data_IF_229945302337
#
_entry.id   IF_229945302337
#
_cell.length_a   1.000
_cell.length_b   1.000
_cell.length_c   1.000
_cell.angle_alpha   90.00
_cell.angle_beta   90.00
_cell.angle_gamma   90.00
#
_symmetry.space_group_name_H-M   'P 1'
#
loop_
_entity.id
_entity.type
_entity.pdbx_description
1 polymer ?
#
# COMPACT_ATOMS: atom_id res chain seq x y z
N UNK A 1 -13.67 -17.43 -2.54
CA UNK A 1 -13.59 -17.12 -1.09
C UNK A 1 -14.59 -17.54 -0.03
N UNK A 2 -14.33 -17.41 1.17
CA UNK A 2 -14.80 -17.75 2.32
C UNK A 2 -15.73 -17.01 3.43
N UNK A 3 -16.98 -17.43 2.62
CA UNK A 3 -18.33 -16.74 3.63
C UNK A 3 -18.83 -17.38 4.68
N UNK A 4 -18.08 -18.87 4.71
CA UNK A 4 -18.85 -19.82 5.96
C UNK A 4 -19.45 -19.10 7.07
N UNK A 5 -18.75 -18.08 7.65
CA UNK A 5 -19.14 -17.77 8.92
C UNK A 5 -20.45 -16.37 9.13
N UNK A 6 -20.59 -16.19 7.84
CA UNK A 6 -21.78 -14.76 7.13
C UNK A 6 -23.23 -15.58 7.53
N UNK A 7 -24.13 -14.55 7.74
CA UNK A 7 -25.36 -15.10 8.50
C UNK A 7 -25.69 -15.74 6.79
N UNK A 8 -26.77 -16.49 6.80
CA UNK A 8 -27.55 -16.90 5.82
C UNK A 8 -27.60 -16.50 4.71
N UNK A 9 -28.77 -15.55 4.62
CA UNK A 9 -29.13 -14.31 3.88
C UNK A 9 -27.92 -13.35 3.08
N UNK A 10 -26.88 -13.16 3.57
CA UNK A 10 -25.43 -12.75 3.21
C UNK A 10 -24.80 -14.06 2.38
N UNK A 11 -24.71 -14.73 2.82
CA UNK A 11 -24.15 -16.12 2.36
C UNK A 11 -24.62 -16.57 0.55
N UNK A 12 -26.24 -16.44 0.73
CA UNK A 12 -26.79 -16.66 -0.38
C UNK A 12 -27.11 -15.35 -1.50
N UNK A 13 -26.82 -14.21 -1.13
CA UNK A 13 -26.58 -12.76 -1.70
C UNK A 13 -25.59 -13.06 -2.51
N UNK A 14 -24.29 -13.11 -1.74
CA UNK A 14 -23.08 -13.20 -2.12
C UNK A 14 -22.79 -14.19 -3.21
N UNK A 15 -23.04 -15.33 -3.45
CA UNK A 15 -22.91 -16.55 -4.23
C UNK A 15 -24.06 -16.14 -5.44
N UNK A 16 -25.85 -15.60 -5.04
CA UNK A 16 -25.99 -15.18 -6.39
C UNK A 16 -26.20 -14.61 -7.06
N UNK A 17 -25.37 -12.94 -6.15
CA UNK A 17 -25.07 -12.08 -7.40
C UNK A 17 -23.58 -12.17 -7.91
N UNK A 18 -22.55 -13.00 -7.57
CA UNK A 18 -21.08 -13.61 -7.87
C UNK A 18 -21.41 -14.42 -8.88
N UNK A 19 -22.80 -15.34 -8.83
CA UNK A 19 -22.68 -16.00 -10.25
C UNK A 19 -23.55 -15.20 -11.51
N UNK A 20 -24.83 -14.35 -11.07
CA UNK A 20 -25.29 -13.65 -12.15
C UNK A 20 -24.30 -12.70 -12.55
N UNK A 21 -23.32 -12.12 -11.73
CA UNK A 21 -22.27 -11.28 -12.83
C UNK A 21 -21.30 -11.99 -13.71
N UNK A 22 -21.05 -13.49 -12.97
CA UNK A 22 -19.94 -14.44 -13.97
C UNK A 22 -20.80 -14.74 -15.31
N UNK A 23 -22.09 -14.93 -15.29
CA UNK A 23 -22.97 -15.31 -16.32
C UNK A 23 -23.56 -14.26 -17.36
N UNK A 24 -23.30 -12.69 -17.12
CA UNK A 24 -23.79 -11.82 -17.81
C UNK A 24 -22.22 -11.25 -18.45
N UNK A 25 -21.18 -11.90 -18.31
CA UNK A 25 -19.85 -11.22 -18.61
C UNK A 25 -19.28 -11.44 -20.30
N UNK A 26 -20.04 -11.71 -21.02
CA UNK A 26 -19.73 -11.58 -22.59
C UNK A 26 -19.25 -10.34 -23.44
N UNK A 27 -19.37 -9.10 -22.27
CA UNK A 27 -19.05 -7.98 -22.99
C UNK A 27 -17.53 -7.48 -21.88
N UNK A 28 -16.80 -7.15 -22.49
CA UNK A 28 -15.23 -6.96 -22.38
C UNK A 28 -14.74 -5.41 -21.91
N UNK A 29 -15.54 -5.18 -22.55
CA UNK A 29 -15.61 -3.24 -23.08
C UNK A 29 -15.76 -2.33 -22.12
N UNK A 30 -16.21 -3.21 -20.97
CA UNK A 30 -16.86 -2.31 -19.71
C UNK A 30 -15.67 -2.64 -18.36
N UNK A 31 -14.93 -3.52 -18.80
CA UNK A 31 -13.75 -3.94 -17.53
C UNK A 31 -13.09 -2.88 -17.16
N UNK A 32 -12.62 -1.81 -18.16
CA UNK A 32 -11.74 -1.05 -17.87
C UNK A 32 -11.88 0.72 -17.42
N UNK A 33 -12.99 1.12 -17.03
CA UNK A 33 -13.47 2.75 -17.14
C UNK A 33 -13.11 3.07 -15.37
N UNK A 34 -13.70 2.01 -14.53
CA UNK A 34 -12.99 2.48 -13.28
C UNK A 34 -13.39 1.55 -12.20
N UNK A 35 -12.92 1.14 -11.32
CA UNK A 35 -12.73 0.57 -10.58
C UNK A 35 -13.73 0.02 -8.95
N UNK A 36 -15.08 0.86 -9.40
CA UNK A 36 -16.51 0.29 -9.25
C UNK A 36 -16.97 -0.24 -10.06
N UNK A 37 -17.41 -0.48 -11.05
CA UNK A 37 -17.71 -1.13 -12.33
C UNK A 37 -16.81 -2.03 -12.52
N UNK A 38 -15.57 -2.00 -12.21
CA UNK A 38 -14.70 -3.49 -12.21
C UNK A 38 -15.16 -4.99 -11.35
N UNK A 39 -15.29 -4.09 -9.81
CA UNK A 39 -15.88 -4.51 -8.49
C UNK A 39 -16.88 -5.76 -9.00
N UNK A 40 -18.02 -4.43 -8.95
CA UNK A 40 -19.57 -5.20 -9.58
C UNK A 40 -19.71 -6.27 -10.58
N UNK A 41 -18.72 -5.75 -11.74
CA UNK A 41 -18.32 -6.75 -12.85
C UNK A 41 -17.74 -8.37 -12.37
N UNK A 42 -16.75 -8.06 -11.48
CA UNK A 42 -16.43 -9.46 -11.34
C UNK A 42 -16.48 -10.24 -9.82
N UNK A 43 -17.36 -9.23 -8.79
CA UNK A 43 -17.19 -10.07 -7.86
C UNK A 43 -19.41 -9.94 -7.72
N UNK A 44 -19.84 -9.37 -8.72
CA UNK A 44 -21.11 -9.18 -8.50
C UNK A 44 -21.82 -8.38 -7.35
N UNK A 45 -23.30 -7.72 -7.14
CA UNK A 45 -23.69 -6.77 -6.50
C UNK A 45 -23.46 -6.96 -4.68
N UNK A 46 -23.50 -8.33 -4.13
CA UNK A 46 -23.43 -8.83 -2.52
C UNK A 46 -22.07 -8.62 -2.08
N UNK A 47 -21.13 -9.48 -2.68
CA UNK A 47 -19.64 -9.28 -2.83
C UNK A 47 -19.11 -7.91 -2.25
N UNK A 48 -19.63 -7.01 -3.97
CA UNK A 48 -19.11 -5.49 -3.88
C UNK A 48 -19.81 -4.73 -2.55
N UNK A 49 -20.76 -5.04 -1.89
CA UNK A 49 -21.57 -4.30 -0.81
C UNK A 49 -20.84 -4.67 0.67
N UNK A 50 -20.62 -6.23 0.63
CA UNK A 50 -20.49 -6.38 1.98
C UNK A 50 -18.78 -6.37 2.64
N UNK A 51 -18.29 -6.06 1.18
CA UNK A 51 -16.83 -6.52 1.19
C UNK A 51 -15.93 -4.90 0.33
N UNK A 52 -16.05 -5.51 -1.05
CA UNK A 52 -14.99 -4.56 -1.96
C UNK A 52 -14.85 -3.31 -1.98
N UNK A 53 -16.76 -2.49 -1.88
CA UNK A 53 -16.48 -1.34 -1.61
C UNK A 53 -16.35 -0.78 -0.49
N UNK A 54 -16.72 -0.91 0.77
CA UNK A 54 -16.35 -0.49 1.74
C UNK A 54 -15.06 -0.68 2.38
N UNK A 55 -14.31 -1.65 2.14
CA UNK A 55 -13.10 -2.09 2.59
C UNK A 55 -12.10 -0.96 1.71
N UNK A 56 -12.59 -0.81 0.23
CA UNK A 56 -11.86 -0.33 -0.82
C UNK A 56 -12.01 1.09 -0.24
N UNK A 57 -13.19 1.57 -0.41
CA UNK A 57 -12.85 3.40 0.45
C UNK A 57 -12.43 3.36 1.48
N UNK A 58 -12.51 2.74 2.36
CA UNK A 58 -12.13 2.81 3.87
C UNK A 58 -10.47 3.31 3.21
N UNK A 59 -10.08 2.41 2.81
CA UNK A 59 -8.64 2.12 2.30
C UNK A 59 -8.21 3.09 1.62
N UNK A 60 -8.66 3.35 -0.06
CA UNK A 60 -8.17 4.78 -0.19
C UNK A 60 -8.37 5.65 -0.41
N UNK A 61 -9.64 5.79 0.98
CA UNK A 61 -9.68 7.09 0.97
C UNK A 61 -10.60 8.38 -0.15
N UNK A 62 -11.00 7.33 -1.30
CA UNK A 62 -11.65 7.77 -2.44
C UNK A 62 -12.92 6.81 -2.58
N UNK A 63 -13.53 7.88 -3.89
CA UNK A 63 -14.85 7.14 -4.32
C UNK A 63 -14.30 6.08 -5.40
N UNK A 64 -14.54 4.83 -5.22
CA UNK A 64 -14.27 3.71 -6.33
C UNK A 64 -13.92 4.09 -7.78
N UNK A 65 -15.30 5.28 -8.16
CA UNK A 65 -15.69 5.70 -9.50
C UNK A 65 -14.61 6.28 -9.98
N UNK A 66 -13.45 6.93 -9.14
CA UNK A 66 -12.62 8.05 -9.44
C UNK A 66 -11.41 7.21 -9.33
N UNK A 67 -11.35 5.86 -9.31
CA UNK A 67 -9.82 4.59 -9.56
C UNK A 67 -9.80 4.27 -10.87
N UNK A 68 -8.80 4.38 -11.17
CA UNK A 68 -8.75 3.28 -12.47
C UNK A 68 -8.40 2.03 -12.46
N UNK A 69 -8.25 0.89 -13.29
CA UNK A 69 -7.99 -0.62 -12.86
C UNK A 69 -6.86 -0.65 -12.87
N UNK A 70 -5.25 -0.25 -13.59
CA UNK A 70 -4.15 0.14 -13.54
C UNK A 70 -3.44 -0.25 -12.71
N UNK A 71 -3.97 -0.27 -11.42
CA UNK A 71 -3.34 -1.34 -10.18
C UNK A 71 -4.04 -2.58 -9.85
N UNK A 72 -4.72 -2.77 -10.78
CA UNK A 72 -4.98 -4.42 -10.20
C UNK A 72 -4.17 -5.43 -10.43
N UNK A 73 -3.49 -5.37 -11.63
CA UNK A 73 -3.56 -6.69 -11.66
C UNK A 73 -2.12 -7.07 -11.20
N UNK A 74 -2.49 -8.62 -10.53
CA UNK A 74 -1.52 -9.04 -9.47
C UNK A 74 -2.19 -9.16 -7.65
N UNK A 75 -2.70 -7.92 -7.74
CA UNK A 75 -2.96 -7.46 -6.44
C UNK A 75 -4.93 -8.00 -5.75
N UNK A 76 -5.56 -8.76 -6.60
CA UNK A 76 -7.11 -8.70 -6.53
C UNK A 76 -7.21 -10.03 -7.10
N UNK A 77 -7.01 -11.09 -6.68
CA UNK A 77 -7.48 -12.56 -6.85
C UNK A 77 -9.14 -12.89 -7.43
N UNK A 78 -9.46 -13.03 -8.57
CA UNK A 78 -10.56 -13.07 -8.61
C UNK A 78 -11.43 -14.64 -8.61
N UNK A 79 -11.91 -15.63 -7.63
CA UNK A 79 -12.22 -16.38 -7.14
C UNK A 79 -13.01 -17.30 -8.60
N UNK A 80 -13.03 -18.74 -8.32
CA UNK A 80 -14.08 -19.19 -9.76
C UNK A 80 -15.34 -19.40 -8.81
N UNK A 81 -16.50 -19.85 -9.29
CA UNK A 81 -17.59 -19.74 -8.84
C UNK A 81 -17.44 -21.19 -7.69
N UNK A 82 -16.89 -22.09 -8.14
CA UNK A 82 -17.10 -23.25 -6.82
C UNK A 82 -16.01 -22.88 -6.15
N UNK A 83 -14.78 -22.18 -6.02
CA UNK A 83 -14.58 -21.45 -5.02
C UNK A 83 -15.46 -20.46 -4.29
N UNK A 84 -16.22 -20.09 -4.43
CA UNK A 84 -17.16 -19.00 -4.06
C UNK A 84 -18.51 -20.00 -3.31
N UNK A 85 -18.98 -20.96 -3.79
CA UNK A 85 -20.43 -22.05 -3.53
C UNK A 85 -19.49 -22.96 -2.25
N UNK A 86 -18.43 -23.26 -2.62
CA UNK A 86 -17.46 -24.09 -1.79
C UNK A 86 -17.01 -23.23 -0.74
N UNK A 87 -16.48 -22.04 -0.25
CA UNK A 87 -16.94 -21.33 1.19
C UNK A 87 -17.92 -20.66 1.19
N UNK A 88 -19.13 -21.12 0.91
CA UNK A 88 -20.13 -20.90 1.32
C UNK A 88 -20.98 -21.75 2.39
N UNK A 89 -20.23 -23.03 1.65
CA UNK A 89 -21.35 -24.28 2.18
C UNK A 89 -20.16 -24.87 3.62
N UNK A 90 -19.01 -24.34 3.67
CA UNK A 90 -17.97 -25.02 4.56
C UNK A 90 -16.38 -24.09 4.62
N UNK A 91 -15.69 -24.31 5.74
CA UNK A 91 -14.72 -23.12 6.02
C UNK A 91 -13.48 -23.79 4.83
N UNK A 92 -13.48 -22.68 4.06
CA UNK A 92 -12.36 -23.41 2.77
C UNK A 92 -11.57 -22.80 2.66
N UNK A 93 -10.68 -22.93 3.39
CA UNK A 93 -9.19 -22.20 3.43
C UNK A 93 -8.56 -22.34 2.19
N UNK A 94 -9.08 -22.10 1.11
CA UNK A 94 -8.27 -22.42 -0.11
C UNK A 94 -6.98 -20.89 -0.26
N UNK A 95 -5.86 -21.49 -0.16
CA UNK A 95 -4.85 -20.40 -0.40
C UNK A 95 -4.59 -19.86 -1.67
N UNK A 96 -4.75 -18.16 -1.61
CA UNK A 96 -5.58 -17.80 -3.38
C UNK A 96 -4.62 -16.06 -2.71
N UNK A 97 -4.11 -16.16 -4.67
CA UNK A 97 -3.41 -14.64 -3.62
C UNK A 97 -1.62 -14.93 -4.08
N UNK A 98 -1.07 -13.94 -4.22
CA UNK A 98 0.41 -13.18 -4.39
C UNK A 98 1.16 -14.22 -3.00
N UNK A 99 0.22 -13.70 -1.61
CA UNK A 99 0.67 -13.90 -0.27
C UNK A 99 0.40 -14.93 0.21
N UNK A 100 -0.51 -15.77 -0.37
CA UNK A 100 -1.09 -17.05 0.05
C UNK A 100 -0.09 -17.79 1.07
N UNK A 101 1.38 -17.51 0.79
CA UNK A 101 2.42 -18.10 1.73
C UNK A 101 3.38 -16.61 1.37
N UNK A 102 4.65 -16.40 2.53
CA UNK A 102 5.47 -15.92 2.55
C UNK A 102 6.47 -16.21 3.10
N UNK A 103 7.72 -15.35 3.14
CA UNK A 103 8.53 -15.75 4.21
C UNK A 103 9.15 -14.25 5.07
N UNK A 104 9.50 -14.66 6.26
CA UNK A 104 9.69 -13.75 6.88
C UNK A 104 10.88 -13.51 7.79
N UNK A 105 11.77 -12.80 7.88
CA UNK A 105 12.94 -12.97 8.55
C UNK A 105 13.31 -13.28 10.32
N UNK A 106 13.32 -14.78 10.80
CA UNK A 106 13.30 -15.24 12.30
C UNK A 106 13.73 -14.17 12.96
N UNK A 107 14.37 -12.84 13.07
CA UNK A 107 14.96 -12.14 13.41
C UNK A 107 15.22 -10.52 13.19
N UNK A 108 15.24 -9.80 13.58
CA UNK A 108 15.65 -8.14 13.03
C UNK A 108 14.57 -7.90 12.39
N UNK A 109 13.15 -8.49 11.95
CA UNK A 109 12.75 -8.29 10.83
C UNK A 109 13.11 -7.88 9.51
N UNK A 110 12.00 -6.89 8.49
CA UNK A 110 12.51 -6.81 7.35
C UNK A 110 13.83 -5.82 7.10
N UNK A 111 14.22 -5.34 7.70
CA UNK A 111 15.44 -4.39 7.64
C UNK A 111 16.72 -5.22 7.24
N UNK A 112 16.60 -6.78 8.04
CA UNK A 112 17.68 -7.54 7.57
C UNK A 112 18.02 -7.43 6.43
N UNK A 113 17.39 -7.64 5.72
CA UNK A 113 17.11 -7.24 3.87
C UNK A 113 18.25 -6.39 3.42
N UNK A 114 18.28 -5.38 3.69
CA UNK A 114 18.45 -4.08 3.24
C UNK A 114 20.35 -3.99 3.75
N UNK A 115 20.08 -4.20 5.42
CA UNK A 115 21.04 -4.53 5.70
C UNK A 115 22.14 -5.77 5.27
N UNK A 116 21.78 -6.94 4.58
CA UNK A 116 22.57 -7.37 3.87
C UNK A 116 23.09 -7.28 2.43
N UNK A 117 22.55 -6.48 1.65
CA UNK A 117 23.17 -5.50 0.55
C UNK A 117 24.07 -4.57 1.29
N UNK A 118 24.14 -3.58 2.03
CA UNK A 118 24.44 -2.91 2.53
C UNK A 118 26.37 -3.19 2.59
N UNK A 119 26.51 -4.34 2.80
CA UNK A 119 27.60 -5.06 2.83
C UNK A 119 28.64 -5.22 1.95
N UNK A 120 28.02 -5.23 0.86
CA UNK A 120 28.16 -4.71 -0.54
C UNK A 120 28.51 -3.61 -1.08
N UNK A 121 28.43 -3.05 -0.68
CA UNK A 121 28.38 -1.18 -1.46
C UNK A 121 29.19 -0.61 -0.95
N UNK A 122 30.21 -0.39 -1.22
CA UNK A 122 31.55 0.67 -1.00
C UNK A 122 31.52 1.96 -0.19
N UNK A 123 29.79 2.74 -1.21
CA UNK A 123 29.75 3.92 -1.23
C UNK A 123 29.23 4.30 -0.69
N UNK A 124 28.19 4.23 0.39
CA UNK A 124 27.16 5.00 1.09
C UNK A 124 27.38 6.19 1.83
N UNK A 125 26.46 7.13 1.52
CA UNK A 125 26.66 8.42 2.15
C UNK A 125 25.21 8.72 3.36
N UNK A 126 25.33 8.95 4.56
CA UNK A 126 24.50 8.85 4.96
C UNK A 126 24.45 10.36 5.54
N UNK A 127 23.39 10.40 6.20
CA UNK A 127 23.39 12.12 6.67
C UNK A 127 23.16 13.15 5.40
N UNK A 128 23.04 13.02 4.27
CA UNK A 128 22.89 13.67 3.28
C UNK A 128 21.64 13.63 2.80
N UNK A 129 20.97 14.59 2.81
CA UNK A 129 19.82 14.84 2.59
C UNK A 129 19.43 16.02 1.25
N UNK A 130 19.13 15.35 -0.15
CA UNK A 130 19.43 16.05 -1.45
C UNK A 130 18.15 16.98 -1.46
N UNK A 131 18.62 18.20 -1.44
CA UNK A 131 17.73 19.71 -1.37
C UNK A 131 17.41 20.11 -3.15
N UNK A 132 18.41 20.12 -3.78
CA UNK A 132 18.21 20.80 -4.71
C UNK A 132 18.90 20.31 -6.13
N UNK A 133 17.94 19.91 -7.32
CA UNK A 133 18.45 19.98 -8.46
C UNK A 133 18.53 20.17 -9.74
N UNK A 134 19.87 20.85 -10.39
CA UNK A 134 19.97 21.52 -11.24
C UNK A 134 20.37 20.85 -12.58
N UNK A 135 18.78 20.60 -13.23
CA UNK A 135 19.50 19.64 -14.65
C UNK A 135 20.07 19.97 -15.98
N UNK A 136 20.19 21.47 -16.19
CA UNK A 136 21.01 22.06 -17.30
C UNK A 136 22.42 22.17 -16.85
N UNK A 137 22.67 21.91 -15.57
CA UNK A 137 23.88 22.10 -15.30
C UNK A 137 24.48 20.14 -14.77
N UNK A 138 23.63 19.57 -14.28
CA UNK A 138 23.92 18.52 -13.96
C UNK A 138 24.26 18.52 -12.95
N UNK A 139 23.91 19.20 -11.75
CA UNK A 139 24.75 19.33 -9.94
C UNK A 139 23.23 19.34 -9.38
N UNK A 140 23.73 18.57 -7.71
CA UNK A 140 22.53 18.39 -7.23
C UNK A 140 23.69 18.95 -6.00
N UNK A 141 22.20 19.81 -4.97
CA UNK A 141 23.21 19.88 -3.76
C UNK A 141 22.33 19.44 -2.38
N UNK A 142 23.23 19.37 -1.62
CA UNK A 142 22.42 18.44 -0.26
C UNK A 142 22.18 19.44 0.91
N UNK A 143 21.66 18.99 2.10
CA UNK A 143 21.33 19.98 3.18
C UNK A 143 22.80 20.60 3.82
N UNK A 144 23.81 19.89 3.79
CA UNK A 144 25.04 20.56 4.15
C UNK A 144 25.20 21.84 3.33
N UNK A 145 25.23 22.13 1.87
CA UNK A 145 25.47 22.87 1.23
C UNK A 145 26.83 22.09 0.51
N UNK A 146 26.80 21.36 0.39
CA UNK A 146 27.88 20.43 -0.54
C UNK A 146 27.22 20.05 -1.62
N UNK A 147 27.77 20.29 -3.18
CA UNK A 147 26.78 19.77 -4.06
C UNK A 147 27.98 18.55 -5.23
N UNK A 148 27.58 17.99 -6.35
CA UNK A 148 28.48 17.09 -6.97
C UNK A 148 27.53 17.11 -8.32
N UNK A 149 28.41 16.99 -9.22
CA UNK A 149 27.94 16.78 -10.17
C UNK A 149 27.79 15.60 -10.85
N UNK A 150 26.84 15.05 -11.51
CA UNK A 150 26.45 13.95 -11.93
C UNK A 150 26.19 13.58 -13.86
N UNK A 151 26.27 12.27 -14.26
CA UNK A 151 26.51 12.23 -15.69
C UNK A 151 24.61 11.55 -15.92
N UNK A 152 24.26 10.57 -15.00
CA UNK A 152 22.90 9.73 -14.94
C UNK A 152 22.94 10.24 -13.09
N UNK A 153 21.80 10.57 -12.85
CA UNK A 153 21.03 10.79 -11.17
C UNK A 153 19.76 9.59 -11.80
N UNK A 154 20.13 8.57 -10.34
CA UNK A 154 19.00 7.61 -10.05
C UNK A 154 18.85 7.91 -8.62
N UNK A 155 17.13 8.40 -8.86
CA UNK A 155 16.51 9.07 -7.66
C UNK A 155 15.42 7.36 -6.97
N UNK A 156 14.88 7.31 -5.80
CA UNK A 156 14.29 7.03 -5.59
C UNK A 156 13.36 7.82 -4.61
N UNK A 157 13.41 8.98 -4.68
CA UNK A 157 12.42 9.78 -3.58
C UNK A 157 11.56 9.81 -3.86
N UNK A 158 9.78 10.41 -3.65
CA UNK A 158 9.14 10.29 -3.96
C UNK A 158 8.66 11.04 -5.21
N UNK A 159 8.35 10.91 -6.23
CA UNK A 159 8.04 11.11 -7.36
C UNK A 159 7.69 12.55 -7.65
N UNK A 160 6.65 12.80 -6.64
CA UNK A 160 5.59 14.44 -6.04
C UNK A 160 6.86 15.48 -5.72
N UNK A 161 7.73 15.06 -4.84
CA UNK A 161 8.94 16.31 -4.18
C UNK A 161 9.96 16.82 -5.12
N UNK A 162 10.00 16.06 -6.50
CA UNK A 162 10.83 16.95 -7.51
C UNK A 162 10.57 17.75 -7.71
N UNK A 163 8.94 18.48 -7.67
CA UNK A 163 8.39 19.57 -8.07
C UNK A 163 8.86 21.28 -7.32
N UNK A 164 9.96 20.65 -6.54
CA UNK A 164 10.05 21.66 -4.89
C UNK A 164 11.75 21.70 -4.98
N UNK A 165 12.48 20.58 -5.09
CA UNK A 165 13.92 19.81 -5.57
C UNK A 165 14.15 20.40 -7.07
N UNK A 166 13.80 20.68 -7.75
CA UNK A 166 14.47 20.69 -9.76
C UNK A 166 14.01 22.74 -9.16
N UNK A 167 15.73 22.74 -9.44
CA UNK A 167 15.86 24.43 -9.07
C UNK A 167 15.48 25.03 -10.83
N UNK A 168 14.95 25.00 -11.34
CA UNK A 168 14.76 25.39 -12.97
C UNK A 168 13.56 25.88 -13.36
N UNK A 169 13.51 26.69 -14.37
CA UNK A 169 11.92 26.88 -14.87
C UNK A 169 11.33 25.54 -15.37
N UNK A 170 10.62 24.77 -14.99
CA UNK A 170 10.13 23.62 -16.05
C UNK A 170 9.17 24.36 -16.74
N UNK A 171 8.97 23.48 -17.90
CA UNK A 171 7.71 24.07 -18.68
C UNK A 171 6.22 23.85 -17.87
N UNK A 172 5.44 24.67 -18.29
CA UNK A 172 4.34 24.55 -17.59
C UNK A 172 3.37 23.45 -17.41
N UNK A 173 3.61 22.50 -18.84
CA UNK A 173 2.75 21.78 -18.77
C UNK A 173 3.17 20.36 -17.64
N UNK A 174 4.56 20.60 -17.70
CA UNK A 174 4.98 19.37 -16.56
C UNK A 174 4.73 19.84 -14.88
N UNK A 175 4.90 21.02 -14.98
CA UNK A 175 4.44 21.80 -13.61
C UNK A 175 2.75 21.51 -13.64
N UNK A 176 2.17 21.47 -14.15
CA UNK A 176 0.81 21.37 -13.86
C UNK A 176 0.76 19.52 -13.93
N UNK A 177 1.68 18.76 -14.55
CA UNK A 177 1.32 17.48 -14.40
C UNK A 177 2.00 16.82 -13.02
N UNK A 178 2.02 17.41 -12.30
CA UNK A 178 2.62 17.29 -10.67
C UNK A 178 1.59 17.12 -10.22
N UNK A 179 0.61 18.13 -10.41
CA UNK A 179 -0.99 18.41 -9.55
C UNK A 179 -1.96 16.80 -9.75
N UNK A 180 -1.63 15.89 -10.83
CA UNK A 180 -2.04 14.98 -11.33
C UNK A 180 -1.53 13.62 -10.45
N UNK A 181 -0.59 13.96 -10.01
CA UNK A 181 -0.12 12.88 -8.69
C UNK A 181 -0.66 12.99 -7.64
N UNK A 182 -1.59 11.53 -6.71
CA UNK A 182 -2.39 11.79 -6.10
C UNK A 182 -2.15 10.67 -4.47
N UNK A 183 -1.81 10.36 -3.76
CA UNK A 183 -1.62 9.56 -3.03
C UNK A 183 -2.91 9.79 -1.79
N UNK A 184 -2.39 8.81 -0.74
CA UNK A 184 -3.52 8.57 0.37
C UNK A 184 -2.12 8.46 1.75
N UNK A 185 -1.94 8.46 2.48
CA UNK A 185 -1.26 8.57 3.98
C UNK A 185 -1.85 7.40 4.73
N UNK A 186 -0.60 7.30 5.13
CA UNK A 186 -1.07 5.55 6.32
C UNK A 186 -0.59 6.29 7.82
N UNK A 187 -1.26 6.12 8.51
CA UNK A 187 -1.52 6.40 9.93
C UNK A 187 -1.54 4.58 10.81
N UNK A 188 -0.03 4.29 11.23
CA UNK A 188 0.56 3.03 11.76
C UNK A 188 0.65 3.09 12.99
N UNK A 189 -0.35 2.35 14.12
CA UNK A 189 0.22 2.33 15.49
C UNK A 189 0.68 0.78 15.64
N UNK A 190 1.43 1.00 16.18
CA UNK A 190 2.38 -0.11 16.90
C UNK A 190 2.26 -0.65 18.06
N UNK A 191 2.14 -1.42 18.48
CA UNK A 191 1.44 -1.68 19.87
C UNK A 191 2.24 -3.06 20.38
N UNK A 192 2.82 -3.09 21.89
CA UNK A 192 3.40 -4.00 22.65
C UNK A 192 2.15 -4.36 23.86
N UNK A 193 2.08 -5.74 23.28
CA UNK A 193 1.10 -6.15 24.28
C UNK A 193 1.17 -6.87 25.52
N UNK A 194 1.10 -6.88 26.71
CA UNK A 194 1.59 -8.04 27.92
C UNK A 194 0.63 -8.92 27.99
N UNK A 195 0.57 -10.40 28.04
CA UNK A 195 -0.41 -11.62 27.53
C UNK A 195 0.05 -12.25 26.46
N UNK A 196 -0.85 -12.93 26.18
CA UNK A 196 -0.86 -14.06 25.37
C UNK A 196 -1.59 -13.62 24.21
N UNK A 197 -1.69 -13.63 22.89
CA UNK A 197 -2.26 -13.45 21.83
C UNK A 197 -3.24 -13.79 21.34
N UNK A 198 -4.29 -13.15 20.89
CA UNK A 198 -5.93 -13.63 20.90
C UNK A 198 -5.92 -14.41 19.45
N UNK A 199 -5.23 -13.92 18.57
CA UNK A 199 -5.54 -14.81 17.33
C UNK A 199 -4.31 -15.79 16.28
N UNK A 200 -4.68 -16.39 15.69
CA UNK A 200 -3.58 -16.92 14.97
C UNK A 200 -3.27 -16.74 13.72
N UNK A 201 -3.78 -15.24 13.29
CA UNK A 201 -4.22 -15.07 12.15
C UNK A 201 -2.77 -14.08 11.69
N UNK A 202 -2.32 -13.79 10.32
CA UNK A 202 -1.21 -12.66 10.36
C UNK A 202 -1.52 -11.55 10.14
N UNK A 203 -2.76 -11.67 9.30
CA UNK A 203 -3.41 -9.92 9.30
C UNK A 203 -5.55 -10.06 9.26
N UNK A 204 -6.02 -9.03 9.62
CA UNK A 204 -7.37 -9.31 9.59
C UNK A 204 -7.66 -7.87 8.52
N UNK A 205 -9.02 -7.81 7.79
CA UNK A 205 -9.29 -6.58 7.28
C UNK A 205 -10.34 -6.15 7.52
N UNK A 206 -10.94 -4.90 7.97
CA UNK A 206 -12.08 -4.67 8.26
C UNK A 206 -12.58 -3.47 7.59
N UNK A 207 -13.88 -3.97 6.86
CA UNK A 207 -14.47 -3.40 5.78
C UNK A 207 -15.57 -2.64 6.39
N UNK A 208 -16.02 -2.87 7.61
CA UNK A 208 -17.32 -2.23 8.54
C UNK A 208 -16.89 -0.53 9.00
N UNK A 209 -17.89 0.48 8.85
CA UNK A 209 -17.10 1.61 8.97
C UNK A 209 -17.02 1.91 10.37
N UNK A 210 -17.67 1.10 11.21
CA UNK A 210 -17.48 1.65 12.93
C UNK A 210 -16.35 1.24 13.12
N UNK A 211 -15.25 0.47 12.69
CA UNK A 211 -14.03 0.70 12.98
C UNK A 211 -13.03 1.38 12.07
N UNK A 212 -12.10 2.30 12.78
CA UNK A 212 -11.35 3.16 12.30
C UNK A 212 -10.05 2.53 11.44
N UNK A 213 -9.42 1.37 11.55
CA UNK A 213 -8.66 1.09 10.99
C UNK A 213 -9.25 0.37 9.97
N UNK A 214 -8.57 -0.12 8.94
CA UNK A 214 -8.68 -0.88 7.86
C UNK A 214 -8.33 -2.45 7.66
N UNK A 215 -6.87 -2.37 8.41
CA UNK A 215 -6.25 -3.37 8.59
C UNK A 215 -5.78 -3.44 10.07
N UNK A 216 -5.74 -4.46 10.59
CA UNK A 216 -4.75 -5.01 11.59
C UNK A 216 -3.79 -6.03 11.45
N UNK A 217 -2.97 -6.37 11.91
CA UNK A 217 -2.02 -7.23 11.84
C UNK A 217 -0.99 -7.66 12.42
N UNK A 218 -0.39 -8.67 13.01
CA UNK A 218 -0.24 -9.45 14.15
C UNK A 218 1.19 -10.02 13.96
N UNK A 219 2.35 -9.04 14.27
CA UNK A 219 3.81 -8.72 14.32
C UNK A 219 3.97 -10.42 14.93
N UNK A 220 3.50 -10.92 15.79
CA UNK A 220 4.07 -11.76 16.57
C UNK A 220 3.79 -13.37 16.05
N UNK A 221 2.66 -13.36 15.33
CA UNK A 221 2.19 -14.42 14.21
C UNK A 221 3.34 -14.34 13.34
N UNK A 222 4.44 -13.44 12.58
CA UNK A 222 5.30 -13.87 11.56
C UNK A 222 6.79 -14.23 12.69
N UNK A 223 7.25 -14.04 13.10
CA UNK A 223 7.99 -14.68 14.24
C UNK A 223 8.00 -14.64 15.59
N UNK A 224 8.17 -15.91 16.38
CA UNK A 224 8.51 -15.64 18.02
C UNK A 224 9.27 -14.16 18.50
N UNK A 225 10.60 -13.76 18.04
CA UNK A 225 11.33 -12.88 17.88
C UNK A 225 10.70 -11.44 17.58
N UNK A 226 9.67 -11.41 17.29
CA UNK A 226 8.62 -10.17 17.06
C UNK A 226 7.94 -9.77 18.42
N UNK A 227 8.15 -10.06 19.41
CA UNK A 227 7.46 -9.58 20.98
C UNK A 227 8.44 -10.41 22.32
N UNK A 228 8.63 -9.63 23.39
CA UNK A 228 9.18 -10.33 24.24
C UNK A 228 8.40 -11.39 24.85
N UNK A 229 8.90 -12.57 25.54
CA UNK A 229 8.47 -13.23 26.35
C UNK A 229 7.06 -12.54 26.94
N UNK A 230 6.20 -13.75 27.27
CA UNK A 230 4.36 -12.99 27.86
C UNK A 230 4.02 -12.04 27.39
N UNK A 231 4.21 -11.49 25.82
CA UNK A 231 4.02 -9.89 25.47
C UNK A 231 3.40 -10.87 23.99
N UNK A 232 2.35 -10.00 23.13
CA UNK A 232 2.45 -10.33 21.82
C UNK A 232 2.47 -8.49 21.55
N UNK A 233 2.56 -8.50 20.00
CA UNK A 233 2.92 -7.23 19.11
C UNK A 233 2.20 -7.08 17.83
N UNK A 234 0.94 -5.88 17.83
CA UNK A 234 0.29 -5.68 16.59
C UNK A 234 0.60 -4.37 15.69
N UNK A 235 0.05 -4.44 15.05
CA UNK A 235 -0.40 -3.05 14.16
C UNK A 235 -1.75 -2.76 13.93
N UNK A 236 -2.14 -1.68 13.54
CA UNK A 236 -3.32 -1.41 13.47
C UNK A 236 -3.03 0.06 12.14
N UNK A 237 -3.50 -0.05 10.90
CA UNK A 237 -3.69 0.96 10.24
C UNK A 237 -5.06 1.96 9.56
N UNK A 238 -4.86 2.81 9.86
CA UNK A 238 -5.82 4.05 9.24
C UNK A 238 -5.13 4.52 8.16
N UNK A 239 -5.79 4.93 6.84
CA UNK A 239 -5.89 5.87 5.96
C UNK A 239 -6.30 7.55 5.95
N UNK A 240 -5.59 8.11 5.87
CA UNK A 240 -6.18 9.53 5.67
C UNK A 240 -5.47 10.84 4.45
N UNK A 241 -6.21 11.34 4.46
CA UNK A 241 -5.29 12.75 3.70
C UNK A 241 -5.52 13.96 3.96
N UNK A 242 -5.12 14.35 2.61
CA UNK A 242 -5.01 15.87 2.96
C UNK A 242 -6.89 16.65 3.10
N UNK A 243 -7.74 16.29 2.34
CA UNK A 243 -9.29 15.88 2.48
C UNK A 243 -10.19 15.57 3.70
N UNK A 244 -9.72 14.31 3.97
CA UNK A 244 -9.80 13.42 5.13
C UNK A 244 -8.76 13.26 6.26
N UNK A 245 -8.03 14.59 6.84
CA UNK A 245 -7.37 14.05 7.95
C UNK A 245 -7.80 14.18 9.25
N UNK A 246 -6.78 13.17 9.76
CA UNK A 246 -6.75 12.33 11.20
C UNK A 246 -5.81 13.49 11.79
N UNK A 247 -6.67 13.95 13.27
CA UNK A 247 -6.09 14.24 14.67
C UNK A 247 -5.05 13.28 15.13
N UNK A 248 -3.71 12.72 14.96
CA UNK A 248 -3.01 12.02 15.52
C UNK A 248 -3.19 11.59 16.79
N UNK A 249 -3.51 12.38 17.88
CA UNK A 249 -3.71 12.00 19.32
C UNK A 249 -5.62 11.18 19.47
N UNK A 250 -6.54 12.04 19.18
CA UNK A 250 -7.63 11.58 18.49
C UNK A 250 -7.96 9.95 18.21
N UNK A 251 -7.08 9.76 16.60
CA UNK A 251 -7.02 8.66 16.43
C UNK A 251 -6.66 7.49 17.22
N UNK A 252 -5.51 7.75 17.97
CA UNK A 252 -5.05 6.80 18.88
C UNK A 252 -6.03 6.36 19.66
N UNK A 253 -6.57 7.01 20.30
CA UNK A 253 -7.70 6.78 21.45
C UNK A 253 -8.37 5.88 20.99
N UNK A 254 -9.02 6.65 19.58
CA UNK A 254 -9.95 5.44 18.85
C UNK A 254 -9.81 4.26 18.27
N UNK A 255 -8.07 4.38 18.16
CA UNK A 255 -7.58 2.44 17.45
C UNK A 255 -7.83 1.90 18.71
N UNK A 256 -7.46 2.19 20.10
CA UNK A 256 -7.53 1.19 21.20
C UNK A 256 -8.76 1.12 21.54
N UNK A 257 -9.74 1.95 21.42
CA UNK A 257 -10.86 1.81 21.86
C UNK A 257 -11.97 0.32 20.72
N UNK A 258 -11.50 0.48 19.39
CA UNK A 258 -11.92 0.18 18.66
C UNK A 258 -11.51 -1.86 18.73
N UNK A 259 -9.91 -1.41 19.21
CA UNK A 259 -9.44 -2.69 19.53
C UNK A 259 -9.98 -3.86 20.85
N UNK A 260 -10.11 -2.79 21.70
CA UNK A 260 -10.66 -3.21 22.87
C UNK A 260 -12.02 -3.62 22.77
N UNK A 261 -13.15 -3.09 21.92
CA UNK A 261 -14.05 -3.41 21.42
C UNK A 261 -14.50 -4.81 20.98
N UNK A 262 -13.43 -5.54 19.58
CA UNK A 262 -13.32 -6.41 19.12
C UNK A 262 -12.68 -7.56 19.92
N UNK A 263 -12.05 -7.10 21.44
CA UNK A 263 -11.47 -8.37 22.17
C UNK A 263 -10.28 -8.75 21.73
N UNK A 264 -9.05 -7.94 20.79
CA UNK A 264 -7.92 -7.72 20.43
C UNK A 264 -6.79 -7.10 21.65
N UNK A 265 -7.36 -5.99 22.20
CA UNK A 265 -6.77 -5.93 23.62
C UNK A 265 -7.72 -6.15 24.90
N UNK A 266 -7.46 -7.11 26.24
CA UNK A 266 -7.96 -7.17 27.04
C UNK A 266 -8.16 -5.70 28.08
N UNK A 267 -7.20 -5.22 27.91
CA UNK A 267 -7.33 -3.81 29.40
C UNK A 267 -5.97 -2.71 28.79
N UNK A 268 -6.59 -1.43 28.81
CA UNK A 268 -5.59 -0.34 28.48
C UNK A 268 -4.33 -0.39 29.48
N UNK A 269 -4.21 -1.13 30.63
CA UNK A 269 -3.07 -1.57 31.37
C UNK A 269 -2.08 -2.50 30.85
N UNK A 270 -2.46 -3.21 30.00
CA UNK A 270 -1.78 -4.38 29.12
C UNK A 270 -0.80 -3.62 28.20
N UNK A 271 -1.04 -2.31 27.58
CA UNK A 271 -0.15 -1.81 26.74
C UNK A 271 1.44 -1.14 27.71
N UNK A 272 1.99 -1.46 27.12
CA UNK A 272 3.38 -1.57 27.36
C UNK A 272 4.34 -0.56 26.40
N UNK A 273 4.14 -0.87 24.71
CA UNK A 273 4.46 -0.52 23.85
C UNK A 273 3.28 0.40 22.75
N UNK A 274 3.76 1.94 22.64
CA UNK A 274 3.04 2.30 21.83
C UNK A 274 3.88 3.13 20.42
N UNK A 275 4.13 2.64 19.64
CA UNK A 275 4.80 3.71 18.58
C UNK A 275 4.01 3.75 17.05
N UNK A 276 4.20 4.94 17.00
CA UNK A 276 3.39 5.58 15.55
C UNK A 276 4.45 6.18 14.35
N UNK A 277 4.41 5.26 13.59
CA UNK A 277 5.23 5.34 12.02
C UNK A 277 3.34 5.89 10.93
N UNK A 278 4.03 7.55 10.54
CA UNK A 278 3.17 8.11 10.06
C UNK A 278 3.77 7.79 8.75
N UNK A 279 3.12 7.78 7.82
CA UNK A 279 3.59 7.13 6.44
C UNK A 279 3.07 8.84 5.67
N UNK A 280 3.63 9.62 5.34
CA UNK A 280 2.85 10.51 4.57
C UNK A 280 2.62 10.07 2.69
N UNK A 281 3.65 9.38 2.53
CA UNK A 281 3.32 8.68 0.93
C UNK A 281 2.46 7.14 1.37
N UNK A 282 1.52 7.14 1.36
CA UNK A 282 0.90 5.87 1.62
C UNK A 282 0.74 4.78 0.72
N UNK A 283 -0.09 5.21 -0.50
CA UNK A 283 -0.52 4.63 -1.81
C UNK A 283 -0.78 5.43 -2.75
N UNK A 284 -0.31 5.25 -4.01
CA UNK A 284 -0.75 6.04 -5.18
C UNK A 284 -2.32 5.64 -5.59
N UNK A 285 -2.47 7.23 -5.70
CA UNK A 285 -4.20 7.32 -6.07
C UNK A 285 -3.97 7.15 -7.70
N UNK A 286 -4.48 5.80 -8.28
CA UNK A 286 -4.78 5.84 -9.87
C UNK A 286 -5.88 6.45 -10.23
N UNK A 287 -5.91 7.64 -10.48
CA UNK A 287 -7.18 8.46 -10.74
C UNK A 287 -7.52 8.75 -13.05
N UNK A 288 -8.00 8.96 -13.12
CA UNK A 288 -8.35 9.29 -14.79
C UNK A 288 -6.77 10.11 -15.41
N UNK A 289 -6.47 11.06 -14.31
CA UNK A 289 -5.39 12.02 -14.77
C UNK A 289 -3.68 11.54 -14.42
N UNK A 290 -3.32 10.21 -13.78
CA UNK A 290 -2.70 9.80 -13.34
C UNK A 290 -1.62 8.70 -14.58
N UNK A 291 -1.95 8.64 -15.49
CA UNK A 291 -1.16 7.87 -16.47
C UNK A 291 -0.59 9.12 -17.40
N UNK A 292 -1.23 10.11 -18.05
CA UNK A 292 -0.45 10.90 -19.00
C UNK A 292 0.30 11.87 -17.93
N UNK A 293 0.07 12.39 -16.48
CA UNK A 293 0.88 13.04 -15.79
C UNK A 293 2.10 12.49 -15.27
N UNK A 294 2.25 10.84 -15.21
CA UNK A 294 3.49 10.40 -14.98
C UNK A 294 4.33 9.78 -16.37
N UNK A 295 3.42 10.03 -17.44
CA UNK A 295 4.37 10.11 -18.36
C UNK A 295 5.05 11.30 -18.83
N UNK A 296 4.47 12.35 -18.90
CA UNK A 296 4.81 13.59 -18.65
C UNK A 296 6.24 13.71 -17.90
N UNK A 297 6.13 13.73 -16.88
CA UNK A 297 6.96 13.95 -15.80
C UNK A 297 8.20 13.07 -16.28
N UNK A 298 7.72 11.61 -16.48
CA UNK A 298 9.33 10.98 -16.51
C UNK A 298 9.80 11.22 -17.83
N UNK A 299 8.90 11.60 -18.94
CA UNK A 299 9.83 11.63 -20.31
C UNK A 299 10.43 13.03 -19.90
N UNK A 300 9.91 14.02 -19.52
CA UNK A 300 10.85 15.00 -19.03
C UNK A 300 11.94 14.57 -17.96
N UNK A 301 12.12 13.96 -17.08
CA UNK A 301 13.32 13.64 -16.24
C UNK A 301 14.17 12.89 -17.08
N UNK A 302 14.02 11.78 -18.13
CA UNK A 302 14.40 11.16 -18.72
C UNK A 302 15.61 12.12 -19.64
N UNK A 303 14.78 13.07 -20.20
CA UNK A 303 15.68 13.92 -20.91
C UNK A 303 16.72 14.47 -20.51
N UNK A 304 16.67 14.97 -19.27
CA UNK A 304 17.67 15.70 -18.16
C UNK A 304 18.54 14.48 -17.40
N UNK A 305 18.70 13.12 -18.15
CA UNK A 305 19.57 12.05 -17.57
C UNK A 305 18.84 11.81 -15.68
N UNK A 306 17.57 12.06 -15.67
CA UNK A 306 17.34 11.89 -13.98
C UNK A 306 16.47 10.65 -14.09
N UNK A 307 16.75 9.24 -13.58
CA UNK A 307 15.94 7.69 -13.57
C UNK A 307 15.41 7.70 -12.95
N UNK A 308 14.41 7.69 -12.21
CA UNK A 308 13.28 7.54 -11.38
C UNK A 308 13.15 5.96 -10.82
N UNK A 309 13.45 5.46 -9.72
CA UNK A 309 13.12 3.84 -9.41
C UNK A 309 12.02 3.42 -7.81
N UNK A 310 11.64 2.39 -7.89
CA UNK A 310 11.35 2.19 -6.78
C UNK A 310 9.73 2.61 -6.16
N UNK A 311 8.82 2.47 -5.45
CA UNK A 311 7.52 2.26 -5.28
C UNK A 311 7.37 4.25 -5.80
N UNK A 312 8.06 4.68 -5.00
CA UNK A 312 8.08 6.46 -4.46
C UNK A 312 8.61 6.95 -5.71
N UNK A 313 9.59 6.54 -6.40
CA UNK A 313 10.42 7.59 -7.83
C UNK A 313 9.11 7.00 -8.70
N UNK A 314 8.99 5.98 -8.89
CA UNK A 314 8.22 5.41 -10.02
C UNK A 314 6.88 5.98 -10.23
N UNK A 315 5.99 6.23 -9.00
CA UNK A 315 4.67 6.52 -8.22
C UNK A 315 3.91 5.39 -8.78
N UNK A 316 3.96 4.03 -8.60
CA UNK A 316 3.45 3.00 -8.63
C UNK A 316 3.66 2.04 -7.20
N UNK A 317 2.29 1.46 -7.16
CA UNK A 317 2.08 0.14 -6.37
C UNK A 317 3.43 -0.61 -6.66
N UNK A 318 3.96 -0.88 -5.70
CA UNK A 318 5.20 -2.04 -5.96
C UNK A 318 5.36 -2.36 -4.25
N UNK A 319 5.59 -3.93 -4.63
CA UNK A 319 6.49 -4.54 -3.35
C UNK A 319 7.91 -4.66 -3.30
N UNK A 320 8.44 -5.06 -2.16
CA UNK A 320 9.70 -4.94 -1.81
C UNK A 320 10.37 -5.72 -3.16
N UNK A 321 10.15 -6.63 -3.14
CA UNK A 321 10.54 -7.59 -4.68
C UNK A 321 10.96 -6.60 -5.67
N UNK A 322 9.55 -6.02 -6.02
CA UNK A 322 9.51 -5.12 -7.61
C UNK A 322 10.59 -3.80 -7.48
N UNK A 323 10.54 -3.32 -6.06
CA UNK A 323 11.67 -2.08 -5.50
C UNK A 323 13.03 -2.84 -6.44
N UNK A 324 13.19 -3.90 -5.37
CA UNK A 324 14.40 -4.47 -5.64
C UNK A 324 15.12 -4.50 -7.00
N UNK A 325 14.27 -5.67 -7.81
CA UNK A 325 14.61 -5.26 -9.19
C UNK A 325 14.19 -4.25 -10.18
N UNK A 326 13.71 -3.23 -9.93
CA UNK A 326 13.78 -2.07 -10.38
C UNK A 326 15.29 -1.44 -10.38
N UNK A 327 15.48 -1.36 -9.64
CA UNK A 327 16.97 -0.97 -9.32
C UNK A 327 17.94 -2.04 -10.20
N UNK A 328 18.12 -3.28 -9.74
CA UNK A 328 18.61 -3.89 -10.57
C UNK A 328 18.30 -3.61 -12.02
N UNK A 329 17.13 -3.44 -12.58
CA UNK A 329 16.85 -3.53 -13.89
C UNK A 329 17.36 -2.27 -14.50
N UNK A 330 17.15 -0.73 -13.51
CA UNK A 330 17.95 0.45 -14.45
C UNK A 330 19.31 0.38 -14.20
N UNK A 331 20.10 -0.71 -13.45
CA UNK A 331 21.76 -0.28 -13.25
C UNK A 331 22.03 -1.06 -14.63
N UNK A 332 21.65 -2.19 -15.05
CA UNK A 332 21.54 -3.03 -16.27
C UNK A 332 21.89 -2.60 -17.63
N UNK A 333 20.17 -1.33 -17.53
CA UNK A 333 20.41 -0.63 -18.63
C UNK A 333 20.93 0.41 -18.74
N UNK A 334 21.67 0.95 -17.81
CA UNK A 334 23.21 2.26 -17.78
C UNK A 334 24.29 1.89 -17.24
N UNK A 335 24.34 0.79 -17.39
CA UNK A 335 25.97 0.23 -17.19
C UNK A 335 26.10 -0.57 -18.70
N UNK A 336 25.05 -1.45 -19.53
CA UNK A 336 25.27 -1.87 -20.84
C UNK A 336 24.80 -0.60 -21.89
#
# INVERSE_FOLDING_TARGET
MNTFGLPDSIKRECVIEFIKARLQNSNTKILRTNFNQWIYHNFGSGIAKYFMIPYNEKFWIVHLKNLTCDWIDGFIPIPTISDVVSGALRNYPKLIGYNARFLYPSSGGIACLVKAFTRYVKKIHLNMELMRIYPKKKVIEFSDGRGCEYDKLILSVPLIELKDMIQEDMPKCIKEAFKGLKFNSIFNLNLGIKGKELSNKHWIYFPERDFVFFRVGFYSNFSDFMAKKDCYSIYAEVSYSNSTPVDKRIIVERIIEDLLRIGLITSRDNLIVKDIVDIKYGYIIYDRCYAEALRRITDYLKRNNIFMIGRYGRWKYMTMEDAILDGESIAKQLIL
#
